data_IF_169212327837
#
_entry.id   IF_169212327837
#
_cell.length_a   1.000
_cell.length_b   1.000
_cell.length_c   1.000
_cell.angle_alpha   90.00
_cell.angle_beta   90.00
_cell.angle_gamma   90.00
#
_symmetry.space_group_name_H-M   'P 1'
#
loop_
_entity.id
_entity.type
_entity.pdbx_description
1 polymer ?
#
# COMPACT_ATOMS: atom_id res chain seq x y z
N UNK A 1 -11.02 -17.07 -45.03
CA UNK A 1 -10.00 -16.53 -44.82
C UNK A 1 -9.70 -15.30 -43.56
N UNK A 2 -10.04 -15.44 -42.46
CA UNK A 2 -9.56 -14.28 -41.37
C UNK A 2 -8.71 -13.80 -40.81
N UNK A 3 -8.11 -12.91 -41.64
CA UNK A 3 -7.12 -12.41 -41.13
C UNK A 3 -7.16 -11.92 -39.46
N UNK A 4 -6.34 -12.43 -39.04
CA UNK A 4 -6.18 -12.29 -37.38
C UNK A 4 -5.29 -10.99 -37.17
N UNK A 5 -5.99 -9.57 -37.11
CA UNK A 5 -5.04 -8.80 -36.91
C UNK A 5 -4.47 -8.81 -35.30
N UNK A 6 -2.97 -8.95 -35.25
CA UNK A 6 -2.85 -9.65 -33.83
C UNK A 6 -1.95 -7.70 -33.46
N UNK A 7 -2.60 -6.40 -33.02
CA UNK A 7 -2.18 -5.85 -32.69
C UNK A 7 -1.04 -5.83 -31.24
N UNK A 8 0.32 -5.87 -31.63
CA UNK A 8 0.95 -5.95 -30.61
C UNK A 8 0.53 -4.97 -29.13
N UNK A 9 0.78 -5.63 -28.07
CA UNK A 9 0.22 -4.59 -26.77
C UNK A 9 1.39 -3.84 -26.59
N UNK A 10 1.50 -2.94 -26.81
CA UNK A 10 3.02 -1.80 -26.68
C UNK A 10 2.59 -1.44 -25.02
N UNK A 11 3.70 -2.28 -24.38
CA UNK A 11 3.65 -1.96 -22.84
C UNK A 11 3.42 -0.79 -22.80
N UNK A 12 3.18 0.65 -22.82
CA UNK A 12 3.12 1.89 -22.06
C UNK A 12 4.01 1.81 -21.02
N UNK A 13 4.66 2.50 -20.88
CA UNK A 13 5.55 2.86 -19.66
C UNK A 13 4.65 3.76 -18.89
N UNK A 14 3.73 3.14 -17.98
CA UNK A 14 2.67 4.57 -16.76
C UNK A 14 3.58 5.34 -16.55
N UNK A 15 3.68 6.58 -16.88
CA UNK A 15 4.99 7.58 -16.66
C UNK A 15 3.89 7.54 -15.00
N UNK A 16 5.77 7.33 -13.87
CA UNK A 16 5.31 6.85 -12.70
C UNK A 16 5.48 8.67 -12.42
N UNK A 17 4.47 9.05 -11.77
CA UNK A 17 3.97 10.16 -11.20
C UNK A 17 3.97 9.71 -9.84
N UNK A 18 4.33 10.64 -8.29
CA UNK A 18 3.78 10.72 -7.14
C UNK A 18 2.32 10.80 -7.37
N UNK A 19 1.05 10.11 -6.80
CA UNK A 19 -0.05 10.73 -6.58
C UNK A 19 0.10 11.74 -5.79
N UNK A 20 0.41 12.15 -5.33
CA UNK A 20 0.86 13.31 -3.98
C UNK A 20 1.57 14.75 -5.09
N UNK A 21 0.79 15.41 -5.30
CA UNK A 21 1.37 16.94 -5.65
C UNK A 21 1.89 17.81 -4.97
N UNK A 22 3.15 18.01 -5.34
CA UNK A 22 3.89 19.07 -4.46
C UNK A 22 4.90 18.28 -3.68
N UNK A 23 5.48 17.38 -3.58
CA UNK A 23 6.12 16.49 -2.86
C UNK A 23 7.98 16.39 -3.30
N UNK A 24 7.88 17.12 -4.15
CA UNK A 24 8.85 17.45 -4.64
C UNK A 24 10.24 18.34 -3.86
N UNK A 25 9.93 19.35 -2.88
CA UNK A 25 10.17 20.00 -1.85
C UNK A 25 9.83 20.77 -0.75
N UNK A 26 9.30 19.93 0.23
CA UNK A 26 8.76 20.05 1.39
C UNK A 26 9.42 20.75 2.12
N UNK A 27 9.63 22.15 3.06
CA UNK A 27 10.45 21.95 4.25
C UNK A 27 9.43 21.28 5.35
N UNK A 28 9.84 19.77 5.81
CA UNK A 28 9.29 19.01 6.92
C UNK A 28 9.25 20.08 7.99
N UNK A 29 9.95 20.71 8.50
CA UNK A 29 9.88 21.40 9.53
C UNK A 29 8.56 22.58 9.92
N UNK A 30 8.06 22.52 8.65
CA UNK A 30 6.80 23.59 8.35
C UNK A 30 5.36 22.32 8.68
N UNK A 31 5.21 21.28 8.70
CA UNK A 31 4.06 20.62 8.79
C UNK A 31 3.82 18.97 9.65
N UNK A 32 4.77 19.53 11.08
CA UNK A 32 4.38 19.05 12.22
C UNK A 32 3.19 18.80 12.98
N UNK A 33 2.14 19.52 12.03
CA UNK A 33 0.26 19.61 12.58
C UNK A 33 -0.38 18.97 11.79
N UNK A 34 0.00 17.88 10.59
CA UNK A 34 -1.38 17.48 9.92
C UNK A 34 -0.71 16.09 9.85
N UNK A 35 -0.90 15.51 11.21
CA UNK A 35 -0.71 13.85 11.13
C UNK A 35 -1.78 13.24 11.19
N UNK A 36 -2.24 12.48 9.17
CA UNK A 36 -3.25 11.64 9.83
C UNK A 36 -2.19 10.41 10.26
N UNK A 37 -2.28 10.22 11.75
CA UNK A 37 -1.85 9.48 12.44
C UNK A 37 -2.73 7.89 12.32
N UNK A 38 -1.71 6.64 11.76
CA UNK A 38 -2.01 5.67 12.00
C UNK A 38 -2.75 5.51 13.48
N UNK A 39 -3.60 4.84 13.94
CA UNK A 39 -3.96 4.71 15.34
C UNK A 39 -3.10 4.09 15.84
N UNK A 40 -1.82 4.49 16.49
CA UNK A 40 -1.00 4.07 17.83
C UNK A 40 -1.76 2.76 18.46
N UNK A 41 -1.20 1.84 18.47
CA UNK A 41 -1.89 0.91 19.58
C UNK A 41 -1.88 0.93 20.65
N UNK A 42 -3.35 1.17 21.34
CA UNK A 42 -3.68 1.60 22.45
C UNK A 42 -4.59 2.85 22.84
N UNK A 43 -5.05 3.44 21.19
CA UNK A 43 -6.11 4.62 21.71
C UNK A 43 -7.28 3.94 20.94
N UNK A 44 -8.25 4.53 21.50
CA UNK A 44 -9.35 4.96 20.99
C UNK A 44 -10.17 4.69 19.64
N UNK A 45 -10.69 3.29 19.89
CA UNK A 45 -11.65 2.71 18.22
C UNK A 45 -11.03 3.14 17.05
N UNK A 46 -10.20 1.76 16.28
CA UNK A 46 -9.38 2.11 15.12
C UNK A 46 -11.14 2.47 13.65
N UNK A 47 -10.33 3.86 13.48
CA UNK A 47 -11.68 3.80 12.53
C UNK A 47 -12.27 3.22 11.22
N UNK A 48 -11.20 2.29 11.03
CA UNK A 48 -10.91 1.10 10.07
C UNK A 48 -11.80 -0.03 10.14
N UNK A 49 -12.90 -0.26 11.07
CA UNK A 49 -12.89 -1.01 11.66
C UNK A 49 -15.24 -1.01 11.86
N UNK A 50 -15.81 -1.92 12.07
CA UNK A 50 -17.18 -1.71 11.68
C UNK A 50 -17.68 -0.93 10.71
N UNK A 51 -19.10 -0.98 10.75
CA UNK A 51 -19.87 -0.50 9.57
C UNK A 51 -19.15 1.07 9.43
N UNK A 52 -19.01 1.87 8.38
CA UNK A 52 -18.44 3.14 8.21
C UNK A 52 -19.25 3.52 6.73
N UNK A 53 -19.96 5.24 6.48
CA UNK A 53 -20.17 5.52 5.31
C UNK A 53 -19.52 6.36 4.81
N UNK A 54 -19.18 6.30 3.38
CA UNK A 54 -18.42 7.22 2.62
C UNK A 54 -19.04 7.97 1.78
N UNK A 55 -19.06 9.60 1.80
CA UNK A 55 -19.40 9.97 0.88
C UNK A 55 -18.83 9.93 -0.87
N UNK A 56 -19.79 10.12 -1.68
CA UNK A 56 -19.15 9.95 -2.95
C UNK A 56 -19.47 10.67 -4.31
N UNK A 57 -19.21 11.63 -4.68
CA UNK A 57 -19.61 12.70 -5.60
C UNK A 57 -18.91 12.53 -6.95
N UNK A 58 -20.42 12.18 -7.76
CA UNK A 58 -19.91 12.33 -9.11
C UNK A 58 -20.22 13.14 -9.89
N UNK A 59 -18.60 14.07 -10.38
CA UNK A 59 -18.97 15.51 -11.06
C UNK A 59 -18.86 15.03 -12.63
N UNK A 60 -19.88 16.06 -12.92
CA UNK A 60 -19.91 15.85 -14.27
C UNK A 60 -19.29 17.50 -14.56
N UNK A 61 -17.84 18.09 -15.66
CA UNK A 61 -18.27 18.88 -16.15
C UNK A 61 -19.20 19.75 -17.13
N UNK A 62 -19.03 20.88 -17.40
CA UNK A 62 -19.52 21.26 -18.48
C UNK A 62 -19.36 21.10 -20.03
N UNK A 63 -18.07 20.69 -20.22
CA UNK A 63 -17.52 20.06 -21.51
C UNK A 63 -17.28 19.04 -21.51
N UNK A 64 -17.19 18.11 -20.52
CA UNK A 64 -17.12 16.59 -20.14
C UNK A 64 -18.28 16.00 -19.81
N UNK A 65 -19.37 14.93 -20.20
CA UNK A 65 -19.86 14.13 -19.89
C UNK A 65 -19.59 13.03 -18.94
N UNK A 66 -20.49 12.37 -17.98
CA UNK A 66 -20.10 10.58 -18.23
C UNK A 66 -20.73 10.24 -19.64
N UNK A 67 -19.84 8.94 -19.64
CA UNK A 67 -20.77 8.08 -20.99
C UNK A 67 -22.05 7.92 -20.99
N UNK A 68 -22.77 7.88 -19.53
CA UNK A 68 -24.36 7.69 -19.48
C UNK A 68 -25.13 8.65 -18.75
N UNK A 69 -26.03 8.61 -18.99
CA UNK A 69 -27.09 10.00 -18.27
C UNK A 69 -27.04 10.10 -16.96
N UNK A 70 -27.39 11.14 -16.09
CA UNK A 70 -26.89 11.11 -14.73
C UNK A 70 -27.90 9.55 -13.78
N UNK A 71 -28.96 9.00 -14.49
CA UNK A 71 -29.80 7.90 -13.73
C UNK A 71 -29.21 6.64 -13.66
N UNK A 72 -28.68 7.31 -14.99
CA UNK A 72 -27.74 5.11 -15.67
C UNK A 72 -26.28 6.01 -14.61
N UNK A 73 -25.86 6.34 -14.83
CA UNK A 73 -24.53 7.10 -14.32
C UNK A 73 -24.71 6.75 -12.61
N UNK A 74 -25.39 7.05 -11.94
CA UNK A 74 -25.95 6.51 -10.58
C UNK A 74 -25.68 5.17 -10.08
N UNK A 75 -26.84 5.10 -10.77
CA UNK A 75 -27.55 3.28 -10.85
C UNK A 75 -25.88 2.37 -10.87
N UNK A 76 -25.76 2.85 -12.02
CA UNK A 76 -23.74 1.82 -12.27
C UNK A 76 -22.98 2.01 -11.40
N UNK A 77 -22.68 3.11 -10.56
CA UNK A 77 -21.76 3.44 -10.22
C UNK A 77 -22.24 3.62 -8.31
N UNK A 78 -23.12 2.82 -8.23
CA UNK A 78 -24.01 2.15 -7.14
C UNK A 78 -23.48 1.10 -7.09
N UNK A 79 -23.86 0.18 -8.80
CA UNK A 79 -24.12 -1.06 -8.34
C UNK A 79 -22.19 -1.39 -7.72
N UNK A 80 -21.16 -0.81 -8.88
CA UNK A 80 -19.75 -0.96 -8.68
C UNK A 80 -19.41 -0.32 -7.01
N UNK A 81 -19.80 0.33 -6.55
CA UNK A 81 -19.48 0.95 -5.18
C UNK A 81 -20.27 -0.37 -4.10
N UNK A 82 -20.95 -0.26 -4.02
CA UNK A 82 -22.31 -0.77 -2.65
C UNK A 82 -22.40 -2.01 -3.51
N UNK A 83 -22.74 -3.29 -4.33
CA UNK A 83 -23.12 -4.24 -4.49
C UNK A 83 -21.99 -5.33 -3.58
N UNK A 84 -22.96 -6.21 -2.61
CA UNK A 84 -22.24 -7.29 -1.95
C UNK A 84 -22.20 -8.52 -2.70
N UNK A 85 -20.59 -9.36 -3.26
CA UNK A 85 -20.43 -9.83 -3.43
C UNK A 85 -20.87 -10.23 -5.50
N UNK A 86 -20.44 -8.66 -5.79
CA UNK A 86 -20.20 -8.32 -6.83
C UNK A 86 -19.72 -9.44 -7.75
N UNK A 87 -20.76 -10.23 -8.50
CA UNK A 87 -20.38 -11.22 -9.93
C UNK A 87 -20.80 -10.15 -10.94
N UNK A 88 -19.87 -10.21 -12.08
CA UNK A 88 -19.26 -9.29 -13.20
C UNK A 88 -18.17 -9.81 -14.06
N UNK A 89 -18.36 -9.63 -15.26
CA UNK A 89 -17.80 -10.18 -16.38
C UNK A 89 -16.19 -9.60 -16.01
N UNK A 90 -16.17 -8.37 -15.86
CA UNK A 90 -15.18 -7.34 -15.73
C UNK A 90 -14.37 -7.37 -14.57
N UNK A 91 -15.34 -6.84 -13.48
CA UNK A 91 -14.88 -6.77 -11.69
C UNK A 91 -14.78 -7.84 -11.26
N UNK A 92 -13.94 -8.44 -10.36
CA UNK A 92 -13.76 -9.50 -9.19
C UNK A 92 -15.12 -8.97 -8.40
N UNK A 93 -15.47 -8.29 -7.73
CA UNK A 93 -15.99 -7.53 -6.59
C UNK A 93 -16.30 -6.33 -7.10
N UNK A 94 -17.03 -5.51 -6.12
CA UNK A 94 -17.40 -4.29 -6.14
C UNK A 94 -16.08 -3.44 -4.97
N UNK A 95 -15.97 -1.57 -4.85
CA UNK A 95 -15.40 -1.71 -3.98
C UNK A 95 -15.83 -1.66 -2.96
N UNK A 96 -17.03 -1.99 -2.07
CA UNK A 96 -17.28 -2.58 -0.73
C UNK A 96 -16.28 -3.85 -0.76
N UNK A 97 -16.87 -4.84 -1.68
CA UNK A 97 -16.19 -5.82 -1.02
C UNK A 97 -14.81 -5.75 -1.65
N UNK A 98 -14.08 -5.38 -2.44
CA UNK A 98 -12.54 -5.22 -2.21
C UNK A 98 -11.95 -4.82 -0.59
N UNK A 99 -12.08 -3.56 0.02
CA UNK A 99 -12.40 -3.51 1.43
C UNK A 99 -12.56 -3.88 2.42
N UNK A 100 -13.81 -4.69 1.89
CA UNK A 100 -14.46 -6.09 3.01
C UNK A 100 -13.30 -7.04 2.90
N UNK A 101 -12.93 -7.70 2.10
CA UNK A 101 -11.98 -8.67 1.60
C UNK A 101 -10.79 -8.54 2.40
N UNK A 102 -10.24 -7.03 2.15
CA UNK A 102 -8.44 -6.74 2.67
C UNK A 102 -9.06 -7.11 4.04
N UNK A 103 -10.15 -6.43 4.63
CA UNK A 103 -10.21 -6.38 6.26
C UNK A 103 -10.13 -8.06 6.88
N UNK A 104 -10.59 -8.80 6.20
CA UNK A 104 -11.12 -10.01 6.45
C UNK A 104 -12.97 -9.87 7.34
N UNK A 105 -13.49 -9.07 6.61
CA UNK A 105 -14.75 -8.67 7.35
C UNK A 105 -14.49 -7.96 8.16
N UNK A 106 -13.84 -6.86 8.52
CA UNK A 106 -13.69 -6.02 9.97
C UNK A 106 -14.01 -4.88 9.63
N UNK A 107 -14.33 -4.36 7.95
CA UNK A 107 -14.94 -2.97 7.99
C UNK A 107 -15.68 -3.19 6.23
N UNK A 108 -17.14 -2.64 6.98
CA UNK A 108 -17.83 -2.72 6.34
C UNK A 108 -18.68 -1.23 5.93
N UNK A 109 -17.76 -0.90 4.61
CA UNK A 109 -17.52 0.36 4.21
C UNK A 109 -19.13 0.32 3.17
N UNK A 110 -20.38 1.28 3.60
CA UNK A 110 -20.99 2.21 2.48
C UNK A 110 -20.72 3.09 1.45
N UNK A 111 -21.21 3.23 0.34
CA UNK A 111 -20.97 4.72 -0.09
C UNK A 111 -22.41 5.23 -0.54
N UNK A 112 -22.28 6.87 0.21
CA UNK A 112 -23.47 7.74 -0.50
C UNK A 112 -23.06 8.51 -1.89
N UNK A 113 -23.79 8.26 -3.22
CA UNK A 113 -23.62 8.99 -3.99
C UNK A 113 -24.86 10.50 -4.37
N UNK A 114 -23.55 11.11 -4.50
CA UNK A 114 -24.52 12.50 -5.13
C UNK A 114 -23.96 12.78 -6.53
N UNK A 115 -24.44 13.04 -7.56
CA UNK A 115 -24.45 13.53 -8.68
C UNK A 115 -24.27 14.88 -8.97
N UNK A 116 -23.46 15.96 -8.94
CA UNK A 116 -23.20 17.00 -9.51
C UNK A 116 -22.70 18.03 -10.85
N UNK A 117 -23.01 18.56 -11.24
CA UNK A 117 -22.70 19.43 -12.83
C UNK A 117 -21.49 20.52 -11.92
N UNK A 118 -20.26 20.68 -12.62
CA UNK A 118 -19.39 21.72 -12.22
C UNK A 118 -18.79 22.63 -13.67
N UNK A 119 -18.07 23.62 -13.21
CA UNK A 119 -17.53 24.22 -14.84
C UNK A 119 -16.45 23.24 -15.23
N UNK A 120 -15.84 23.57 -16.57
CA UNK A 120 -15.31 22.91 -17.35
C UNK A 120 -14.24 22.07 -17.08
N UNK A 121 -13.45 20.97 -17.15
CA UNK A 121 -12.25 20.61 -16.60
C UNK A 121 -11.47 21.09 -16.47
N UNK A 122 -11.08 21.81 -17.85
CA UNK A 122 -9.78 22.59 -18.25
C UNK A 122 -9.62 23.52 -16.77
N UNK A 123 -11.09 24.15 -16.05
CA UNK A 123 -10.42 24.86 -15.08
C UNK A 123 -9.97 23.70 -13.85
N UNK A 124 -10.00 22.69 -13.95
CA UNK A 124 -9.50 22.07 -12.29
C UNK A 124 -8.41 21.66 -12.38
N UNK A 125 -7.81 21.65 -13.69
CA UNK A 125 -6.55 20.32 -14.37
C UNK A 125 -5.70 21.73 -14.13
N UNK A 126 -4.00 21.18 -13.60
CA UNK A 126 -3.22 21.90 -13.66
C UNK A 126 -2.06 21.35 -14.70
N UNK A 127 -1.14 22.04 -15.25
CA UNK A 127 0.18 21.40 -15.83
C UNK A 127 0.97 21.25 -14.56
N UNK A 128 1.07 21.40 -13.18
CA UNK A 128 1.74 21.82 -12.15
C UNK A 128 0.83 21.30 -10.89
N UNK A 129 1.36 19.55 -10.30
CA UNK A 129 1.21 19.28 -9.19
C UNK A 129 -0.40 19.32 -8.68
N UNK A 130 -1.10 19.52 -9.93
CA UNK A 130 -2.62 19.53 -9.74
C UNK A 130 -3.52 20.63 -8.80
N UNK A 131 -2.81 21.59 -8.77
CA UNK A 131 -2.88 22.73 -7.58
C UNK A 131 -4.49 23.25 -7.97
N UNK A 132 -4.59 23.38 -9.20
CA UNK A 132 -6.14 23.64 -9.58
C UNK A 132 -7.16 22.59 -9.24
N UNK A 133 -7.22 21.29 -8.76
CA UNK A 133 -8.40 20.28 -8.18
C UNK A 133 -8.92 21.28 -6.57
N UNK A 134 -8.19 21.63 -6.19
CA UNK A 134 -9.12 22.67 -4.59
C UNK A 134 -9.87 23.54 -4.91
N UNK A 135 -10.15 23.91 -6.89
CA UNK A 135 -11.07 24.36 -7.07
C UNK A 135 -12.31 23.69 -6.95
N UNK A 136 -12.19 22.67 -7.82
CA UNK A 136 -12.87 21.65 -7.72
C UNK A 136 -13.48 21.02 -6.75
N UNK A 137 -12.96 20.52 -5.78
CA UNK A 137 -13.47 20.56 -4.20
C UNK A 137 -14.50 21.48 -3.83
N UNK A 138 -14.15 22.92 -3.50
CA UNK A 138 -14.66 24.32 -3.31
C UNK A 138 -16.13 24.07 -4.38
N UNK A 139 -15.83 23.75 -5.88
CA UNK A 139 -17.16 24.12 -6.28
C UNK A 139 -17.68 22.85 -5.57
N UNK A 140 -17.63 21.69 -5.49
CA UNK A 140 -18.30 20.47 -5.27
C UNK A 140 -19.19 20.95 -3.93
N UNK A 141 -18.06 21.47 -2.93
CA UNK A 141 -18.83 21.18 -1.58
C UNK A 141 -19.85 22.42 -1.64
N UNK A 142 -19.69 23.42 -2.10
CA UNK A 142 -20.60 24.82 -2.55
C UNK A 142 -22.27 24.18 -2.95
N UNK A 143 -21.88 22.96 -3.90
CA UNK A 143 -22.80 22.76 -4.42
C UNK A 143 -23.85 21.64 -3.85
N UNK A 144 -22.93 20.73 -2.85
CA UNK A 144 -23.50 19.50 -2.07
C UNK A 144 -23.96 20.16 -0.41
N UNK A 145 -23.40 20.79 -0.19
CA UNK A 145 -23.08 21.15 1.61
C UNK A 145 -24.55 21.43 2.18
N UNK A 146 -25.39 21.73 1.60
CA UNK A 146 -27.53 21.77 2.07
C UNK A 146 -27.56 20.03 1.93
N UNK A 147 -27.42 19.26 0.65
CA UNK A 147 -27.73 18.08 0.38
C UNK A 147 -27.59 17.05 0.96
N UNK A 148 -26.25 17.22 1.71
CA UNK A 148 -26.31 16.30 2.60
C UNK A 148 -26.56 16.40 4.02
N UNK A 149 -27.73 15.21 4.42
CA UNK A 149 -28.95 15.62 5.48
C UNK A 149 -27.59 15.47 7.19
N UNK A 150 -26.53 14.68 7.00
CA UNK A 150 -25.83 14.47 8.46
C UNK A 150 -24.32 14.12 7.72
N UNK A 151 -23.60 14.97 8.02
CA UNK A 151 -21.59 14.83 7.77
C UNK A 151 -21.21 13.99 8.83
N UNK A 152 -21.56 14.04 9.89
CA UNK A 152 -21.21 12.91 11.07
C UNK A 152 -21.27 11.33 10.56
N UNK A 153 -22.00 11.02 9.70
CA UNK A 153 -21.75 9.84 8.94
C UNK A 153 -20.83 9.57 8.47
N UNK A 154 -19.39 10.62 7.89
CA UNK A 154 -18.94 10.75 7.45
C UNK A 154 -16.92 10.83 8.24
N UNK A 155 -17.60 11.15 8.99
CA UNK A 155 -16.69 11.41 10.37
C UNK A 155 -16.45 10.64 11.40
N UNK A 156 -15.32 9.14 10.49
CA UNK A 156 -15.68 8.06 11.47
C UNK A 156 -14.50 7.69 12.78
N UNK A 157 -14.04 9.07 13.09
CA UNK A 157 -13.09 8.86 14.43
C UNK A 157 -13.70 9.82 15.38
N UNK A 158 -14.69 10.45 14.52
CA UNK A 158 -15.14 11.83 15.99
C UNK A 158 -14.42 12.60 16.17
N UNK A 159 -13.39 13.64 15.09
CA UNK A 159 -12.42 14.61 15.78
C UNK A 159 -13.10 15.56 14.61
N UNK A 160 -14.32 15.45 14.58
CA UNK A 160 -14.77 16.72 13.50
C UNK A 160 -14.52 17.16 12.35
N UNK A 161 -13.92 16.27 11.59
CA UNK A 161 -12.99 16.28 10.41
C UNK A 161 -13.84 14.90 9.59
N UNK A 162 -14.54 14.95 8.42
CA UNK A 162 -15.06 13.93 7.37
C UNK A 162 -13.88 13.55 6.83
N UNK A 163 -13.39 11.90 7.07
CA UNK A 163 -12.34 11.42 6.83
C UNK A 163 -12.19 11.34 5.21
N UNK A 164 -12.91 11.43 4.73
CA UNK A 164 -12.76 11.70 3.00
C UNK A 164 -13.49 12.39 2.09
N UNK A 165 -13.68 13.46 1.46
CA UNK A 165 -14.72 13.42 0.06
C UNK A 165 -14.06 12.49 -1.23
N UNK A 166 -14.91 11.35 -1.59
CA UNK A 166 -13.98 10.96 -2.84
C UNK A 166 -15.09 11.42 -4.10
N UNK A 167 -14.14 11.77 -5.25
CA UNK A 167 -15.04 12.57 -6.35
C UNK A 167 -14.31 11.67 -7.34
N UNK A 168 -15.39 11.51 -8.01
CA UNK A 168 -15.26 10.19 -9.49
C UNK A 168 -15.47 11.77 -10.85
N UNK A 169 -14.64 12.35 -11.16
CA UNK A 169 -15.28 12.36 -12.34
C UNK A 169 -15.39 12.00 -13.45
N UNK A 170 -16.29 12.89 -14.29
CA UNK A 170 -16.47 12.49 -16.21
C UNK A 170 -15.44 12.21 -16.81
N UNK A 171 -15.06 11.09 -17.76
CA UNK A 171 -13.96 10.92 -18.76
C UNK A 171 -12.56 10.16 -17.88
N UNK A 172 -11.34 10.38 -18.71
CA UNK A 172 -10.33 9.29 -18.43
C UNK A 172 -9.49 10.67 -18.07
N UNK A 173 -8.92 10.44 -17.02
CA UNK A 173 -7.73 10.77 -16.43
C UNK A 173 -6.49 10.80 -16.91
N UNK A 174 -5.48 11.95 -16.70
CA UNK A 174 -4.47 12.32 -16.78
C UNK A 174 -3.36 10.98 -17.19
N UNK A 175 -3.21 10.44 -16.28
CA UNK A 175 -2.55 8.90 -15.87
C UNK A 175 -2.66 8.07 -16.92
N UNK A 176 -3.86 8.22 -17.79
CA UNK A 176 -4.32 6.55 -18.41
C UNK A 176 -4.88 7.38 -19.51
N UNK A 177 -4.36 8.13 -20.58
CA UNK A 177 -4.74 8.31 -21.45
C UNK A 177 -5.41 9.65 -22.05
N UNK A 178 -6.20 10.48 -20.94
CA UNK A 178 -7.03 11.60 -21.03
C UNK A 178 -6.36 12.69 -21.71
N UNK A 179 -5.07 12.70 -21.49
CA UNK A 179 -4.28 13.70 -21.98
C UNK A 179 -3.78 14.73 -21.11
N UNK A 180 -3.00 15.85 -21.24
CA UNK A 180 -2.23 17.01 -20.71
C UNK A 180 -3.56 18.12 -19.51
N UNK A 181 -5.08 17.83 -20.64
CA UNK A 181 -5.85 19.04 -19.83
C UNK A 181 -7.04 18.16 -19.25
N UNK A 182 -6.42 17.23 -18.78
CA UNK A 182 -7.53 16.38 -17.57
C UNK A 182 -6.62 16.55 -16.53
N UNK A 183 -7.49 15.59 -15.31
CA UNK A 183 -7.19 16.02 -13.73
C UNK A 183 -6.04 14.71 -13.91
N UNK A 184 -5.06 14.97 -12.77
CA UNK A 184 -4.37 13.21 -12.61
C UNK A 184 -5.12 12.93 -11.60
N UNK A 185 -5.21 11.78 -11.28
CA UNK A 185 -5.66 11.11 -10.22
C UNK A 185 -5.37 11.20 -8.98
N UNK A 186 -5.67 11.46 -7.43
CA UNK A 186 -4.92 11.86 -6.43
C UNK A 186 -5.73 11.76 -5.07
N UNK A 187 -4.93 11.44 -4.46
CA UNK A 187 -5.59 11.73 -2.96
C UNK A 187 -4.61 12.98 -2.08
N UNK A 188 -5.31 14.29 -1.75
CA UNK A 188 -4.84 15.44 -1.19
C UNK A 188 -5.45 15.43 -0.07
N UNK A 189 -5.05 16.87 0.86
CA UNK A 189 -5.53 17.54 1.73
C UNK A 189 -5.76 19.16 0.99
N UNK A 190 -7.04 19.76 1.70
CA UNK A 190 -7.03 21.52 1.20
C UNK A 190 -6.17 21.95 1.82
N UNK A 191 -5.71 22.15 2.96
CA UNK A 191 -5.04 22.56 3.98
C UNK A 191 -3.19 22.59 3.49
N UNK A 192 -3.37 21.61 3.10
CA UNK A 192 -1.50 21.60 1.86
C UNK A 192 -1.74 22.65 0.43
N UNK A 193 -2.85 22.71 0.28
CA UNK A 193 -2.85 23.82 -1.39
C UNK A 193 -2.64 25.28 -0.66
N UNK A 194 -1.64 26.23 -1.42
CA UNK A 194 -1.20 27.43 -1.09
C UNK A 194 -2.57 28.00 -0.57
N UNK A 195 -2.86 29.34 0.05
CA UNK A 195 -4.50 29.97 0.35
C UNK A 195 -5.36 28.91 0.51
N UNK A 196 -5.17 27.96 1.09
CA UNK A 196 -6.54 27.15 1.29
C UNK A 196 -6.57 26.83 2.94
N UNK A 197 -7.61 26.69 3.31
CA UNK A 197 -8.56 25.89 4.71
C UNK A 197 -9.64 24.98 4.33
N UNK A 198 -9.59 23.87 5.52
CA UNK A 198 -9.95 22.52 5.50
C UNK A 198 -11.69 23.61 5.03
N UNK A 199 -12.54 23.27 4.61
CA UNK A 199 -14.34 23.69 4.27
C UNK A 199 -14.68 23.35 5.36
N UNK A 200 -15.70 24.30 5.99
CA UNK A 200 -16.46 24.36 7.12
C UNK A 200 -17.61 23.78 6.31
N UNK A 201 -18.62 22.72 6.87
CA UNK A 201 -19.93 22.09 6.29
C UNK A 201 -20.53 21.24 7.95
N UNK A 202 -21.95 21.56 8.14
CA UNK A 202 -22.94 22.09 9.09
C UNK A 202 -24.10 20.66 8.76
N UNK A 203 -24.00 20.33 10.24
CA UNK A 203 -25.31 19.49 10.55
C UNK A 203 -25.82 19.71 11.72
N UNK A 204 -27.07 20.20 11.71
CA UNK A 204 -27.67 21.16 12.83
C UNK A 204 -27.12 22.41 13.28
N UNK A 205 -26.16 22.07 14.68
CA UNK A 205 -25.37 23.48 15.55
C UNK A 205 -23.99 22.64 15.12
N UNK A 206 -23.89 21.64 14.51
CA UNK A 206 -22.57 20.93 14.64
C UNK A 206 -21.44 21.16 13.04
N UNK A 207 -20.33 21.69 13.13
CA UNK A 207 -19.25 21.98 11.98
C UNK A 207 -18.83 20.54 11.81
N UNK A 208 -18.72 20.59 10.82
CA UNK A 208 -17.44 19.63 10.33
C UNK A 208 -16.14 19.91 8.97
N UNK A 209 -15.06 19.73 9.07
CA UNK A 209 -14.11 19.99 8.08
C UNK A 209 -13.95 19.10 7.19
N UNK A 210 -13.98 19.55 5.87
CA UNK A 210 -13.74 18.70 4.91
C UNK A 210 -12.13 19.30 4.56
N UNK A 211 -11.06 18.21 4.68
CA UNK A 211 -9.71 18.60 4.47
C UNK A 211 -9.20 17.56 3.67
N UNK A 212 -9.20 16.52 3.56
CA UNK A 212 -9.25 15.44 2.77
C UNK A 212 -10.00 14.73 1.36
N UNK A 213 -9.00 15.42 0.39
CA UNK A 213 -10.24 14.36 -0.83
C UNK A 213 -9.59 13.63 -1.64
N UNK A 214 -10.14 12.59 -2.41
CA UNK A 214 -9.53 12.00 -3.44
C UNK A 214 -10.40 12.14 -4.88
N UNK A 215 -9.98 12.27 -5.99
CA UNK A 215 -9.70 12.53 -7.25
C UNK A 215 -9.72 11.11 -7.93
N UNK A 216 -11.15 10.52 -8.83
CA UNK A 216 -10.42 9.35 -9.59
C UNK A 216 -11.36 9.59 -10.97
N UNK A 217 -10.76 9.30 -12.14
CA UNK A 217 -11.53 9.32 -13.67
C UNK A 217 -12.40 8.96 -13.62
N UNK A 218 -13.91 8.48 -14.24
CA UNK A 218 -15.11 7.46 -14.90
C UNK A 218 -14.10 6.21 -15.29
N UNK A 219 -13.55 6.85 -16.85
CA UNK A 219 -12.77 5.65 -17.52
C UNK A 219 -11.42 5.56 -17.40
N UNK A 220 -10.82 4.27 -17.64
CA UNK A 220 -9.21 4.00 -18.22
C UNK A 220 -9.04 4.84 -19.12
N UNK A 221 -7.48 4.76 -20.16
CA UNK A 221 -7.21 4.77 -21.69
C UNK A 221 -8.31 4.13 -22.38
N UNK A 222 -8.56 3.11 -22.09
CA UNK A 222 -9.31 1.68 -22.93
C UNK A 222 -10.76 2.49 -23.28
N UNK A 223 -11.67 3.70 -22.57
CA UNK A 223 -12.81 3.81 -22.60
C UNK A 223 -13.53 3.34 -21.86
N UNK A 224 -13.20 2.47 -20.63
CA UNK A 224 -14.23 1.43 -19.90
C UNK A 224 -13.46 1.74 -18.34
N UNK A 225 -14.41 1.00 -17.16
CA UNK A 225 -14.03 1.37 -15.98
C UNK A 225 -12.56 0.97 -15.18
N UNK A 226 -11.80 0.30 -16.32
CA UNK A 226 -10.62 0.17 -15.51
C UNK A 226 -10.13 1.09 -15.02
N UNK A 227 -10.37 1.82 -14.85
CA UNK A 227 -10.24 2.89 -13.19
C UNK A 227 -10.30 2.47 -12.09
N UNK A 228 -11.44 1.46 -11.60
CA UNK A 228 -11.61 0.58 -10.64
C UNK A 228 -10.49 0.33 -9.54
N UNK A 229 -9.43 -0.06 -10.39
CA UNK A 229 -8.11 -0.31 -9.92
C UNK A 229 -7.29 0.61 -9.42
N UNK A 230 -7.46 1.75 -9.82
CA UNK A 230 -7.13 3.14 -9.31
C UNK A 230 -7.94 4.33 -8.59
N UNK A 231 -9.50 3.37 -8.52
CA UNK A 231 -10.21 3.65 -7.61
C UNK A 231 -9.49 3.53 -5.92
N UNK A 232 -9.23 2.22 -6.31
CA UNK A 232 -8.94 1.15 -5.35
C UNK A 232 -7.20 1.51 -4.43
N UNK A 233 -6.66 2.57 -5.12
CA UNK A 233 -5.08 3.04 -5.05
C UNK A 233 -5.28 4.10 -4.24
N UNK A 234 -6.28 5.22 -5.01
CA UNK A 234 -6.54 6.66 -4.41
C UNK A 234 -7.51 6.45 -3.22
N UNK A 235 -7.82 5.71 -3.09
CA UNK A 235 -9.10 5.69 -1.70
C UNK A 235 -7.68 4.94 -1.02
N UNK A 236 -6.82 4.25 -0.86
CA UNK A 236 -5.92 3.93 -0.22
C UNK A 236 -5.38 4.61 0.91
N UNK A 237 -4.62 5.71 -0.17
CA UNK A 237 -4.40 6.91 0.60
C UNK A 237 -5.44 7.48 1.87
N UNK A 238 -6.04 7.26 1.99
CA UNK A 238 -7.20 7.47 3.18
C UNK A 238 -7.02 6.93 4.56
N UNK A 239 -6.08 6.08 4.22
CA UNK A 239 -5.83 4.88 5.53
C UNK A 239 -4.82 5.28 5.85
N UNK A 240 -4.04 6.19 5.31
CA UNK A 240 -2.56 6.82 5.64
C UNK A 240 -1.39 5.58 4.75
N UNK A 241 -1.82 4.68 3.74
CA UNK A 241 -0.61 4.12 2.98
C UNK A 241 -0.24 5.09 1.70
N UNK A 242 1.15 5.30 1.53
CA UNK A 242 1.89 5.89 0.80
C UNK A 242 2.03 4.94 -0.33
N UNK A 243 2.40 5.93 -1.41
CA UNK A 243 2.72 5.34 -2.83
C UNK A 243 4.09 4.77 -2.07
N UNK A 244 4.43 3.43 -2.62
CA UNK A 244 5.57 2.62 -2.40
C UNK A 244 6.29 2.19 -3.89
N UNK A 245 5.83 2.98 -4.91
CA UNK A 245 7.23 3.64 -6.46
C UNK A 245 7.50 4.81 -5.84
N UNK A 246 8.62 4.96 -6.56
CA UNK A 246 9.36 6.71 -6.82
C UNK A 246 9.69 7.31 -7.77
N UNK A 247 10.66 7.11 -8.29
CA UNK A 247 11.42 7.28 -9.35
C UNK A 247 11.09 6.54 -10.13
N UNK A 248 10.71 5.55 -9.68
CA UNK A 248 10.19 4.05 -10.68
C UNK A 248 9.51 3.36 -9.54
N UNK A 249 8.96 2.25 -10.44
CA UNK A 249 7.80 1.21 -9.65
C UNK A 249 9.33 0.22 -8.98
N UNK A 250 9.18 -0.80 -7.76
CA UNK A 250 9.72 -1.75 -6.82
C UNK A 250 9.22 -3.19 -6.48
N UNK A 251 7.93 -2.50 -6.22
CA UNK A 251 7.43 -3.74 -6.28
C UNK A 251 6.66 -4.01 -7.37
N UNK A 252 6.04 -3.64 -8.22
CA UNK A 252 5.53 -4.04 -9.26
C UNK A 252 4.16 -4.24 -9.63
N UNK A 253 3.50 -5.26 -10.09
CA UNK A 253 2.30 -5.27 -9.87
C UNK A 253 1.80 -6.16 -8.82
N UNK A 254 3.27 -6.71 -7.42
CA UNK A 254 2.65 -7.51 -6.32
C UNK A 254 1.97 -6.46 -4.86
N UNK A 255 1.84 -5.11 -5.58
CA UNK A 255 1.31 -4.27 -4.16
C UNK A 255 0.53 -3.07 -4.83
N UNK A 256 -0.80 -2.86 -4.50
CA UNK A 256 -1.54 -2.00 -4.93
C UNK A 256 -1.36 -0.03 -5.10
N UNK A 257 -0.37 -0.27 -3.96
CA UNK A 257 0.30 1.20 -3.81
C UNK A 257 1.23 1.31 -4.99
N UNK A 258 1.56 0.37 -5.63
CA UNK A 258 2.48 0.71 -6.74
C UNK A 258 1.90 0.00 -8.37
N UNK A 259 2.00 -0.50 -9.01
CA UNK A 259 1.46 -1.02 -10.18
C UNK A 259 0.69 -2.32 -10.10
N UNK A 260 0.54 -2.72 -8.96
CA UNK A 260 -0.60 -3.70 -8.86
C UNK A 260 -2.37 -3.28 -8.98
N UNK A 261 -2.29 -2.08 -8.64
CA UNK A 261 -3.50 -1.40 -9.42
C UNK A 261 -4.01 -1.87 -10.70
N UNK A 262 -3.03 -1.84 -11.78
CA UNK A 262 -3.47 -1.83 -12.83
C UNK A 262 -3.20 -3.63 -13.31
N UNK A 263 -3.12 -4.10 -12.51
CA UNK A 263 -3.72 -6.34 -12.39
C UNK A 263 -4.99 -6.23 -13.66
N UNK A 264 -4.89 -6.77 -14.31
CA UNK A 264 -6.42 -6.99 -15.26
C UNK A 264 -6.71 -6.40 -16.04
N UNK A 265 -5.71 -5.10 -16.21
CA UNK A 265 -6.45 -3.96 -17.01
C UNK A 265 -7.21 -3.09 -16.45
N UNK A 266 -6.69 -2.93 -14.75
CA UNK A 266 -7.36 -2.51 -13.84
C UNK A 266 -8.81 -2.54 -12.82
N UNK A 267 -9.07 -3.88 -13.56
CA UNK A 267 -9.95 -4.10 -13.03
C UNK A 267 -10.05 -5.59 -11.81
N UNK A 268 -9.04 -6.13 -11.58
CA UNK A 268 -8.52 -7.21 -11.10
C UNK A 268 -7.34 -6.69 -10.14
N UNK A 269 -7.32 -5.48 -9.23
CA UNK A 269 -6.23 -4.93 -8.53
C UNK A 269 -5.84 -5.77 -7.38
N UNK A 270 -4.62 -6.00 -7.04
CA UNK A 270 -3.95 -6.73 -5.93
C UNK A 270 -4.86 -7.00 -4.61
N UNK A 271 -4.51 -8.04 -4.40
CA UNK A 271 -4.88 -7.62 -2.65
C UNK A 271 -4.16 -7.08 -2.04
N UNK A 272 -4.30 -6.45 -0.62
CA UNK A 272 -3.37 -5.98 0.90
C UNK A 272 -2.47 -6.82 0.46
N UNK A 273 -0.78 -6.16 0.91
CA UNK A 273 0.07 -7.04 1.76
C UNK A 273 0.12 -7.26 3.11
N UNK A 274 0.53 -8.32 3.68
CA UNK A 274 0.76 -7.99 5.47
C UNK A 274 0.89 -7.02 5.97
N UNK A 275 1.82 -6.13 5.21
CA UNK A 275 1.97 -4.83 5.54
C UNK A 275 0.97 -4.01 5.75
N UNK A 276 0.06 -3.33 4.38
CA UNK A 276 -0.47 -3.43 4.67
C UNK A 276 -1.69 -3.28 5.26
N UNK A 277 -1.74 -4.16 5.55
CA UNK A 277 -3.60 -5.00 6.29
C UNK A 277 -3.06 -4.44 7.51
N UNK A 278 -1.68 -4.76 8.10
CA UNK A 278 -1.16 -4.28 9.37
C UNK A 278 -1.16 -3.20 10.02
N UNK A 279 -0.52 -1.76 8.64
CA UNK A 279 -0.90 -0.86 8.92
C UNK A 279 -1.84 -0.33 9.68
N UNK A 280 -3.09 -0.66 8.89
CA UNK A 280 -4.58 -0.47 8.91
C UNK A 280 -5.10 -0.93 10.04
N UNK A 281 -4.21 -2.07 10.39
CA UNK A 281 -4.40 -2.95 11.82
C UNK A 281 -5.72 -4.03 11.34
N UNK A 282 -6.04 -4.22 10.57
CA UNK A 282 -6.50 -5.61 10.20
C UNK A 282 -6.22 -7.31 10.23
N UNK A 283 -4.82 -7.08 10.45
CA UNK A 283 -4.25 -8.41 10.30
C UNK A 283 -2.18 -7.84 11.32
N UNK A 284 -2.23 -9.09 12.27
CA UNK A 284 -1.26 -8.86 13.23
C UNK A 284 -0.21 -10.10 12.97
N UNK A 285 0.69 -9.54 11.98
CA UNK A 285 1.68 -10.53 11.71
C UNK A 285 2.35 -11.39 13.00
N UNK A 286 2.60 -12.45 13.11
CA UNK A 286 3.29 -13.10 14.22
C UNK A 286 4.76 -13.27 13.92
N UNK A 287 5.18 -12.80 14.82
CA UNK A 287 6.68 -12.92 15.38
C UNK A 287 7.44 -13.93 15.30
N UNK A 288 8.32 -14.56 14.53
CA UNK A 288 9.28 -15.43 14.65
C UNK A 288 10.67 -15.02 15.75
N UNK A 289 10.44 -15.64 16.86
CA UNK A 289 11.61 -15.20 17.99
C UNK A 289 12.56 -16.63 18.04
N UNK A 290 12.25 -18.22 17.46
CA UNK A 290 12.22 -19.40 17.70
C UNK A 290 12.30 -20.20 16.82
N UNK A 291 13.42 -21.06 16.64
CA UNK A 291 13.39 -22.14 15.47
C UNK A 291 12.11 -22.95 15.34
N UNK A 292 11.15 -22.95 14.38
CA UNK A 292 10.17 -23.22 13.86
C UNK A 292 9.86 -23.95 12.87
N UNK A 293 8.75 -24.89 12.59
CA UNK A 293 9.01 -24.95 11.43
C UNK A 293 7.01 -24.51 11.05
N UNK A 294 6.72 -23.93 10.18
CA UNK A 294 5.93 -23.79 9.35
C UNK A 294 5.12 -24.49 8.52
N UNK A 295 4.10 -25.75 8.85
CA UNK A 295 3.71 -26.49 8.00
C UNK A 295 2.94 -26.17 7.13
N UNK A 296 1.83 -25.40 7.25
CA UNK A 296 0.66 -24.98 7.13
C UNK A 296 -0.43 -23.57 6.96
N UNK A 297 0.65 -22.80 6.00
CA UNK A 297 0.66 -21.62 5.62
C UNK A 297 -0.26 -21.32 4.74
N UNK A 298 -1.46 -20.87 5.18
CA UNK A 298 -2.44 -20.70 3.79
C UNK A 298 -2.60 -19.38 3.32
N UNK A 299 -2.80 -18.89 2.05
CA UNK A 299 -3.03 -17.67 1.46
C UNK A 299 -3.31 -16.67 2.36
N UNK A 300 -3.05 -15.18 1.98
CA UNK A 300 -2.66 -14.12 2.94
C UNK A 300 -4.40 -13.55 2.14
N UNK A 301 -4.94 -14.19 1.30
CA UNK A 301 -6.55 -13.83 0.77
C UNK A 301 -7.51 -14.67 1.80
N UNK A 302 -6.64 -15.71 2.25
CA UNK A 302 -7.98 -16.75 2.94
C UNK A 302 -8.01 -16.52 4.36
N UNK A 303 -6.75 -15.94 5.25
CA UNK A 303 -6.63 -16.59 6.73
C UNK A 303 -5.74 -14.80 6.94
N UNK A 304 -5.96 -14.00 7.99
CA UNK A 304 -5.00 -12.93 8.28
C UNK A 304 -3.58 -13.93 9.00
N UNK A 305 -2.84 -14.42 8.43
CA UNK A 305 -1.52 -15.14 8.51
C UNK A 305 -0.56 -14.42 8.23
N UNK A 306 0.39 -13.82 8.63
CA UNK A 306 1.53 -13.66 8.19
C UNK A 306 3.01 -13.44 8.95
N UNK A 307 3.92 -14.12 8.59
CA UNK A 307 5.22 -14.30 9.81
C UNK A 307 5.81 -12.46 9.85
N UNK A 308 6.60 -12.16 11.10
CA UNK A 308 7.65 -11.10 10.97
C UNK A 308 9.06 -11.94 12.05
N UNK A 309 9.97 -11.33 10.90
CA UNK A 309 11.33 -11.78 11.47
C UNK A 309 12.02 -10.26 11.54
N UNK A 310 12.40 -9.57 12.89
CA UNK A 310 13.06 -8.63 13.07
C UNK A 310 14.51 -8.33 13.02
N UNK A 311 15.27 -7.16 12.04
CA UNK A 311 16.45 -7.04 12.47
C UNK A 311 16.81 -6.78 13.97
N UNK A 312 17.63 -7.94 14.65
CA UNK A 312 17.82 -7.28 16.21
C UNK A 312 19.01 -6.11 16.39
N UNK A 313 19.42 -6.11 15.25
CA UNK A 313 20.37 -4.47 15.29
C UNK A 313 19.16 -3.57 15.46
N UNK A 314 18.09 -3.31 14.60
CA UNK A 314 17.67 -2.43 14.52
C UNK A 314 15.72 -2.54 14.14
N UNK A 315 15.02 -2.75 15.40
CA UNK A 315 13.75 -2.74 15.32
C UNK A 315 12.69 -2.46 14.33
N UNK A 316 13.04 -1.24 13.85
CA UNK A 316 11.58 -0.54 12.61
C UNK A 316 12.33 -1.26 11.16
N UNK A 317 13.59 -2.19 11.17
CA UNK A 317 13.23 -3.05 9.94
C UNK A 317 13.60 -4.75 10.37
N UNK A 318 12.60 -5.07 9.34
CA UNK A 318 11.84 -6.62 9.33
C UNK A 318 11.53 -7.31 8.12
N UNK A 319 11.27 -8.19 7.93
CA UNK A 319 11.02 -8.87 7.09
C UNK A 319 8.88 -9.60 7.42
N UNK A 320 8.63 -9.71 6.40
CA UNK A 320 7.01 -9.96 6.72
C UNK A 320 7.12 -11.16 5.41
N UNK A 321 6.71 -12.40 5.49
CA UNK A 321 6.53 -13.58 4.83
C UNK A 321 4.95 -14.26 4.76
N UNK A 322 4.82 -13.98 3.55
CA UNK A 322 3.55 -14.27 3.24
C UNK A 322 3.33 -15.50 2.43
N UNK A 323 1.68 -16.04 2.03
CA UNK A 323 1.71 -16.44 0.93
C UNK A 323 0.64 -16.09 0.05
N UNK A 324 0.77 -15.97 -0.89
CA UNK A 324 0.29 -15.23 -2.43
C UNK A 324 0.04 -16.33 -2.99
N UNK A 325 -1.54 -15.97 -3.29
CA UNK A 325 -1.87 -17.47 -4.51
C UNK A 325 -2.71 -16.76 -5.36
N UNK A 326 -2.65 -16.89 -6.73
CA UNK A 326 -3.35 -16.72 -7.87
C UNK A 326 -4.93 -16.93 -7.75
N UNK A 327 -6.03 -16.33 -7.08
CA UNK A 327 -7.00 -16.42 -7.11
C UNK A 327 -7.97 -14.98 -5.91
N UNK A 328 -9.01 -15.04 -6.13
CA UNK A 328 -9.89 -14.07 -5.42
C UNK A 328 -9.48 -12.65 -6.21
N UNK A 329 -9.00 -11.57 -5.52
CA UNK A 329 -8.40 -10.08 -5.56
C UNK A 329 -6.92 -10.39 -6.29
N UNK A 330 -6.20 -11.20 -5.93
CA UNK A 330 -5.22 -11.72 -6.08
C UNK A 330 -4.43 -12.84 -7.73
N UNK A 331 -5.68 -12.89 -8.44
CA UNK A 331 -6.26 -13.42 -9.38
C UNK A 331 -4.83 -13.55 -11.08
N UNK A 332 -4.93 -11.93 -11.11
CA UNK A 332 -4.15 -11.43 -11.33
C UNK A 332 -2.66 -11.18 -11.74
N UNK A 333 -1.75 -11.43 -10.15
CA UNK A 333 -1.13 -11.56 -9.94
C UNK A 333 0.42 -12.12 -10.68
N UNK A 334 1.49 -11.70 -10.70
CA UNK A 334 2.18 -12.20 -11.35
C UNK A 334 2.64 -14.03 -11.35
N UNK A 335 2.60 -13.96 -10.79
CA UNK A 335 3.07 -15.28 -9.73
C UNK A 335 2.25 -15.47 -8.67
N UNK A 336 2.37 -17.27 -8.00
CA UNK A 336 1.81 -17.74 -6.77
C UNK A 336 3.46 -18.13 -6.01
N UNK A 337 3.27 -17.96 -4.34
CA UNK A 337 4.15 -18.56 -3.71
C UNK A 337 4.44 -17.66 -2.59
N UNK A 338 5.47 -17.78 -1.85
CA UNK A 338 5.51 -17.51 -0.48
C UNK A 338 6.61 -15.93 -1.02
N UNK A 339 5.76 -14.61 -0.60
CA UNK A 339 6.76 -13.69 -0.94
C UNK A 339 7.43 -13.01 0.35
N UNK A 340 8.47 -12.94 0.39
CA UNK A 340 9.22 -11.96 1.49
C UNK A 340 9.21 -10.92 1.32
N UNK A 341 8.51 -9.86 2.01
CA UNK A 341 8.84 -8.21 1.87
C UNK A 341 9.96 -7.68 2.90
N UNK A 342 10.93 -7.26 2.67
CA UNK A 342 11.39 -6.19 3.44
C UNK A 342 10.94 -4.57 3.99
N UNK A 343 10.82 -4.14 5.10
CA UNK A 343 10.31 -3.59 5.71
C UNK A 343 11.11 -2.49 6.36
N UNK A 344 11.83 -1.15 6.22
CA UNK A 344 12.73 -0.43 6.86
C UNK A 344 11.82 0.54 6.99
N UNK A 345 11.35 1.04 8.14
CA UNK A 345 10.20 1.81 8.85
C UNK A 345 10.63 3.00 9.18
N UNK A 346 10.27 4.03 8.60
CA UNK A 346 10.53 5.14 9.16
C UNK A 346 9.26 6.11 9.06
N UNK A 347 8.93 6.84 10.07
CA UNK A 347 7.41 7.29 9.85
C UNK A 347 7.40 8.59 9.37
N UNK A 348 8.35 9.18 9.45
CA UNK A 348 8.60 10.29 8.71
C UNK A 348 8.51 10.32 6.97
N UNK A 349 9.28 9.16 6.52
CA UNK A 349 9.08 9.16 5.86
C UNK A 349 8.28 8.52 4.57
N UNK A 350 7.57 7.29 5.65
CA UNK A 350 6.14 6.72 5.24
C UNK A 350 4.93 7.77 5.28
N UNK A 351 5.41 8.78 6.17
CA UNK A 351 4.18 9.51 6.32
C UNK A 351 4.28 10.68 4.97
N UNK A 352 5.56 10.86 4.39
CA UNK A 352 5.55 11.70 3.30
C UNK A 352 5.57 10.89 2.13
N UNK A 353 5.21 9.56 2.22
CA UNK A 353 5.46 9.28 0.92
C UNK A 353 6.99 9.15 0.09
N UNK A 354 7.79 9.16 0.86
CA UNK A 354 9.30 9.30 0.28
C UNK A 354 9.92 7.52 0.55
N UNK A 355 9.06 6.73 0.78
CA UNK A 355 9.49 4.76 0.92
C UNK A 355 10.55 4.61 -0.02
N UNK A 356 10.43 4.72 -1.23
CA UNK A 356 11.66 4.06 -2.42
C UNK A 356 12.09 5.00 -2.97
N UNK A 357 13.15 4.88 -3.14
CA UNK A 357 14.23 5.45 -4.24
C UNK A 357 15.02 4.70 -4.97
N UNK A 358 16.19 5.38 -5.93
CA UNK A 358 17.18 4.20 -6.46
C UNK A 358 18.04 4.86 -5.27
N UNK A 359 18.86 5.23 -4.34
CA UNK A 359 19.24 4.98 -3.21
C UNK A 359 18.69 4.75 -1.99
N UNK A 360 17.81 4.56 -1.83
CA UNK A 360 17.11 3.49 -0.55
C UNK A 360 15.84 3.06 -0.57
N UNK A 361 15.65 2.10 -0.83
CA UNK A 361 14.53 0.79 -0.96
C UNK A 361 14.18 0.70 0.07
N UNK A 362 13.02 1.24 1.13
CA UNK A 362 12.85 1.14 2.40
C UNK A 362 11.35 -0.18 2.57
N UNK A 363 10.76 -0.18 1.31
CA UNK A 363 9.86 -1.24 1.28
C UNK A 363 10.07 -1.99 0.16
N UNK A 364 10.39 -3.60 0.00
CA UNK A 364 10.46 -4.18 -1.31
C UNK A 364 10.35 -5.76 -1.28
N UNK A 365 10.30 -6.54 -2.22
CA UNK A 365 10.48 -7.57 -2.10
C UNK A 365 11.70 -8.11 -2.05
N UNK A 366 12.21 -9.51 -1.50
CA UNK A 366 13.53 -10.15 -1.80
C UNK A 366 13.08 -11.24 -2.64
N UNK A 367 13.52 -10.97 -4.29
CA UNK A 367 13.27 -11.44 -5.25
C UNK A 367 13.52 -12.88 -5.37
N UNK A 368 12.85 -14.24 -5.16
CA UNK A 368 13.46 -15.53 -5.39
C UNK A 368 14.64 -15.75 -6.83
N UNK A 369 14.31 -15.10 -7.74
CA UNK A 369 15.10 -14.96 -9.12
C UNK A 369 16.33 -13.90 -8.66
N UNK A 370 16.50 -13.98 -7.56
CA UNK A 370 17.48 -12.30 -7.44
C UNK A 370 17.52 -11.28 -8.50
N UNK A 371 16.67 -11.12 -8.90
CA UNK A 371 16.30 -9.97 -10.02
C UNK A 371 15.75 -8.66 -9.51
N UNK A 372 16.13 -7.86 -9.00
CA UNK A 372 15.18 -6.26 -8.48
C UNK A 372 14.52 -5.41 -9.36
N UNK A 373 14.54 -5.05 -10.78
CA UNK A 373 14.70 -4.51 -11.54
C UNK A 373 12.74 -4.91 -12.15
N UNK A 374 12.14 -4.21 -12.05
CA UNK A 374 10.29 -4.43 -12.45
C UNK A 374 10.69 -5.03 -14.02
N UNK A 375 9.93 -5.96 -14.57
CA UNK A 375 9.60 -5.84 -15.70
C UNK A 375 8.20 -7.04 -15.66
N UNK A 376 7.21 -6.95 -16.73
CA UNK A 376 6.31 -8.60 -16.50
C UNK A 376 7.24 -9.67 -16.45
N UNK A 377 7.89 -10.01 -17.04
CA UNK A 377 8.46 -11.35 -17.09
C UNK A 377 9.41 -11.57 -16.06
N UNK A 378 10.18 -10.53 -15.08
CA UNK A 378 10.99 -10.57 -14.26
C UNK A 378 10.20 -10.62 -12.68
N UNK A 379 9.15 -10.07 -12.55
CA UNK A 379 8.47 -10.38 -11.29
C UNK A 379 7.40 -11.19 -11.21
N UNK A 380 7.11 -12.20 -12.07
CA UNK A 380 6.83 -13.84 -12.17
C UNK A 380 8.00 -14.60 -10.97
N UNK A 381 9.25 -14.30 -11.29
CA UNK A 381 9.96 -15.38 -10.18
C UNK A 381 10.36 -14.48 -9.11
N UNK A 382 9.63 -13.72 -8.43
CA UNK A 382 9.75 -12.84 -7.16
C UNK A 382 9.52 -13.93 -5.69
N UNK A 383 8.14 -14.78 -5.95
CA UNK A 383 7.94 -15.91 -4.76
C UNK A 383 8.87 -17.05 -5.05
N UNK A 384 9.04 -17.59 -3.83
CA UNK A 384 9.65 -18.56 -3.38
C UNK A 384 8.69 -19.73 -3.59
N UNK A 385 9.24 -21.41 -3.72
CA UNK A 385 10.13 -21.38 -4.39
C UNK A 385 10.29 -20.64 -5.58
N UNK A 386 11.23 -20.40 -6.62
CA UNK A 386 11.53 -20.25 -7.70
C UNK A 386 13.08 -21.40 -8.26
N UNK A 387 12.74 -21.97 -9.27
CA UNK A 387 13.34 -22.99 -10.07
C UNK A 387 14.10 -23.87 -8.51
N UNK A 388 15.52 -24.17 -8.49
CA UNK A 388 15.80 -24.84 -7.45
C UNK A 388 15.95 -24.07 -6.22
N UNK A 389 15.67 -22.34 -6.19
CA UNK A 389 15.72 -21.52 -5.05
C UNK A 389 14.46 -21.57 -4.30
N UNK A 390 14.63 -22.38 -3.43
CA UNK A 390 13.63 -22.34 -1.75
C UNK A 390 13.68 -21.65 -0.42
N UNK A 391 15.11 -20.57 -0.17
CA UNK A 391 15.70 -20.62 0.75
C UNK A 391 16.13 -18.91 0.50
N UNK A 392 16.17 -18.53 2.01
CA UNK A 392 16.51 -17.00 1.92
C UNK A 392 17.46 -17.20 3.27
N UNK A 393 18.78 -16.72 2.86
CA UNK A 393 20.03 -16.90 4.10
C UNK A 393 20.43 -15.93 3.62
N UNK A 394 21.93 -16.09 4.80
CA UNK A 394 23.03 -15.12 4.31
C UNK A 394 23.30 -15.37 3.16
N UNK A 395 23.83 -16.30 2.58
CA UNK A 395 24.80 -17.25 1.84
C UNK A 395 24.11 -17.63 0.13
N UNK A 396 22.31 -17.47 0.19
CA UNK A 396 21.84 -17.90 -0.54
C UNK A 396 21.62 -16.42 -1.69
N UNK A 397 21.68 -16.53 -3.27
CA UNK A 397 20.85 -15.80 -4.33
C UNK A 397 19.63 -15.63 -4.48
N UNK A 398 18.54 -14.66 -4.29
CA UNK A 398 19.51 -13.10 -3.07
C UNK A 398 19.86 -13.72 -1.87
N UNK A 399 20.95 -12.95 -1.00
CA UNK A 399 21.46 -12.41 0.17
C UNK A 399 20.04 -12.45 0.95
N UNK A 400 19.95 -12.56 2.59
CA UNK A 400 19.35 -12.24 3.06
C UNK A 400 19.62 -11.08 3.33
N UNK A 401 19.53 -9.74 2.46
CA UNK A 401 19.45 -8.28 2.50
C UNK A 401 19.21 -7.62 3.55
N UNK A 402 19.67 -6.63 4.45
CA UNK A 402 19.40 -5.16 5.37
C UNK A 402 19.94 -4.23 4.60
N UNK A 403 19.03 -2.89 5.45
CA UNK A 403 19.54 -2.04 5.06
C UNK A 403 19.86 -1.61 6.35
N UNK A 404 20.16 -1.73 7.25
CA UNK A 404 20.39 -1.24 8.87
C UNK A 404 21.60 -2.79 9.43
N UNK A 405 22.33 -1.98 9.79
CA UNK A 405 23.24 -3.26 10.89
C UNK A 405 22.76 -3.99 11.58
N UNK A 406 22.93 -4.66 11.76
CA UNK A 406 22.60 -6.18 12.69
C UNK A 406 23.41 -6.33 13.66
N UNK A 407 22.50 -6.95 14.92
CA UNK A 407 23.66 -7.66 15.84
C UNK A 407 25.18 -8.30 15.66
N UNK A 408 25.30 -8.81 14.74
CA UNK A 408 26.22 -9.55 13.94
C UNK A 408 27.60 -8.68 13.52
N UNK A 409 26.98 -6.97 13.39
CA UNK A 409 27.88 -6.36 12.48
C UNK A 409 27.49 -7.02 11.13
N UNK A 410 26.68 -7.02 10.53
CA UNK A 410 26.38 -7.57 9.16
C UNK A 410 25.39 -6.45 8.31
N UNK A 411 25.03 -6.71 7.42
CA UNK A 411 24.23 -6.07 6.81
C UNK A 411 23.32 -7.26 6.39
N UNK A 412 23.01 -8.39 7.06
CA UNK A 412 22.27 -9.69 6.77
C UNK A 412 21.37 -9.99 7.59
N UNK A 413 20.56 -10.39 7.16
CA UNK A 413 19.53 -10.80 8.36
C UNK A 413 19.96 -12.05 9.25
N UNK A 414 20.56 -12.68 9.44
CA UNK A 414 21.27 -13.64 9.83
C UNK A 414 20.14 -15.20 10.69
N UNK A 415 19.17 -15.03 9.78
CA UNK A 415 18.14 -15.72 10.38
C UNK A 415 17.63 -16.71 9.21
N UNK A 416 17.84 -17.52 8.96
CA UNK A 416 17.76 -17.97 7.44
C UNK A 416 16.01 -18.98 7.14
N UNK A 417 15.79 -18.79 6.59
CA UNK A 417 14.30 -18.97 6.03
C UNK A 417 14.74 -20.05 4.46
N UNK A 418 14.57 -21.39 5.17
CA UNK A 418 15.00 -22.87 4.07
C UNK A 418 13.63 -23.41 4.03
N UNK A 419 13.60 -24.75 3.15
CA UNK A 419 12.54 -25.80 2.52
C UNK A 419 11.55 -25.10 2.10
N UNK A 420 11.55 -23.66 1.91
CA UNK A 420 10.46 -23.14 1.28
C UNK A 420 9.67 -24.09 -0.07
N UNK A 421 8.46 -24.11 0.71
CA UNK A 421 7.82 -25.12 -0.66
C UNK A 421 6.33 -24.58 -0.46
N UNK A 422 5.74 -24.52 -1.39
CA UNK A 422 4.27 -24.69 -1.91
C UNK A 422 3.36 -26.01 -2.47
N UNK A 423 2.34 -26.28 -1.96
CA UNK A 423 1.44 -27.47 -2.55
C UNK A 423 0.16 -27.20 -2.72
N UNK A 424 -0.40 -27.28 -3.57
CA UNK A 424 -2.16 -26.95 -3.61
C UNK A 424 -2.55 -25.67 -2.54
N UNK A 425 -1.34 -24.67 -3.00
CA UNK A 425 -1.39 -23.31 -2.55
C UNK A 425 -1.64 -23.27 -1.06
N UNK A 426 -0.62 -24.28 -0.27
CA UNK A 426 -0.49 -24.29 1.21
C UNK A 426 1.51 -24.21 1.16
N UNK A 427 1.55 -23.26 1.74
CA UNK A 427 3.00 -22.90 2.04
C UNK A 427 3.20 -23.51 3.41
N UNK A 428 4.89 -23.73 3.54
CA UNK A 428 5.71 -24.65 4.19
C UNK A 428 6.90 -23.50 4.00
N UNK A 429 7.84 -23.95 5.35
CA UNK A 429 8.88 -23.61 5.17
C UNK A 429 9.82 -23.67 6.69
N UNK A 430 11.29 -23.70 7.05
CA UNK A 430 11.68 -23.47 8.33
C UNK A 430 12.40 -22.43 8.55
N UNK A 431 11.79 -21.77 10.01
CA UNK A 431 13.12 -20.83 10.09
C UNK A 431 13.39 -21.20 11.43
N UNK A 432 14.70 -20.43 11.44
CA UNK A 432 16.11 -20.41 12.58
C UNK A 432 16.37 -19.32 12.60
N UNK A 433 16.57 -19.56 14.27
CA UNK A 433 17.17 -17.82 14.53
C UNK A 433 18.47 -18.20 15.39
N UNK A 434 19.57 -18.11 14.22
CA UNK A 434 21.10 -18.69 14.27
C UNK A 434 22.25 -17.52 15.07
N UNK A 435 21.35 -16.49 15.61
CA UNK A 435 22.09 -15.67 16.03
C UNK A 435 22.74 -15.67 17.96
N UNK A 436 21.26 -17.09 18.39
CA UNK A 436 22.01 -17.44 19.47
C UNK A 436 22.74 -18.84 19.65
N UNK A 437 23.24 -19.31 18.16
CA UNK A 437 24.03 -20.60 17.98
C UNK A 437 25.39 -19.84 17.43
N UNK A 438 25.52 -18.49 17.27
CA UNK A 438 26.60 -18.09 16.75
C UNK A 438 27.68 -17.63 18.11
N UNK A 439 27.29 -17.97 19.45
CA UNK A 439 28.35 -17.66 20.34
C UNK A 439 29.23 -18.87 20.05
N UNK A 440 30.41 -18.56 19.86
CA UNK A 440 30.96 -20.48 19.71
C UNK A 440 31.23 -20.63 20.78
N UNK A 441 31.26 -22.03 20.81
CA UNK A 441 31.76 -22.80 22.28
C UNK A 441 33.35 -22.32 22.21
N UNK A 442 33.48 -21.81 23.55
CA UNK A 442 34.76 -21.80 23.71
C UNK A 442 34.97 -22.49 24.65
N UNK A 443 36.03 -23.54 24.23
CA UNK A 443 36.64 -24.36 26.00
C UNK A 443 36.70 -23.98 26.83
N UNK A 444 36.78 -23.86 27.91
CA UNK A 444 36.64 -23.73 29.52
C UNK A 444 38.12 -23.62 29.25
N UNK A 445 38.86 -24.16 28.62
CA UNK A 445 40.77 -24.40 28.39
C UNK A 445 41.35 -23.11 27.68
N UNK A 446 40.72 -22.56 27.05
CA UNK A 446 41.30 -20.91 26.30
C UNK A 446 41.55 -19.47 26.75
N UNK A 447 40.90 -19.76 28.25
CA UNK A 447 40.65 -18.31 29.17
C UNK A 447 42.08 -18.36 30.03
N UNK A 448 42.74 -17.58 29.26
CA UNK A 448 44.14 -17.03 29.90
C UNK A 448 43.26 -16.35 31.48
N UNK A 449 43.81 -16.33 32.40
CA UNK A 449 43.32 -15.78 33.53
C UNK A 449 43.75 -14.15 34.04
N UNK A 450 44.94 -14.39 32.49
CA UNK A 450 46.00 -12.72 32.96
C UNK A 450 45.09 -11.19 33.10
N UNK A 451 44.26 -11.20 32.63
CA UNK A 451 44.17 -9.51 33.34
C UNK A 451 42.13 -9.11 32.99
N UNK A 452 41.50 -9.84 33.35
CA UNK A 452 40.26 -9.44 33.98
C UNK A 452 39.34 -9.17 32.41
N UNK A 453 39.53 -9.40 31.12
CA UNK A 453 39.39 -9.60 29.97
C UNK A 453 39.05 -10.39 29.21
N UNK A 454 37.71 -11.03 28.86
CA UNK A 454 37.01 -12.36 28.36
C UNK A 454 36.71 -11.99 26.79
N UNK A 455 37.51 -12.45 25.63
CA UNK A 455 37.28 -12.32 24.82
C UNK A 455 36.10 -13.10 24.33
N UNK A 456 34.78 -12.95 24.09
CA UNK A 456 33.73 -13.37 23.73
C UNK A 456 33.09 -13.54 22.42
N UNK A 457 33.98 -12.93 21.35
CA UNK A 457 33.92 -12.65 19.31
C UNK A 457 35.03 -11.96 19.08
N UNK A 458 35.01 -11.93 17.79
CA UNK A 458 35.98 -10.88 17.18
C UNK A 458 36.08 -9.78 17.58
N UNK A 459 35.31 -8.79 18.36
CA UNK A 459 35.17 -7.69 18.85
C UNK A 459 34.66 -7.39 19.93
N UNK A 460 34.35 -8.85 20.37
CA UNK A 460 33.72 -8.48 22.12
C UNK A 460 34.54 -9.18 22.77
N UNK A 461 34.60 -8.31 24.22
CA UNK A 461 34.88 -9.01 25.52
C UNK A 461 34.48 -8.90 26.65
N UNK A 462 34.35 -9.21 27.75
CA UNK A 462 33.86 -9.16 28.81
C UNK A 462 35.37 -8.46 30.14
N UNK A 463 34.94 -7.47 30.72
CA UNK A 463 35.98 -6.75 31.24
C UNK A 463 35.25 -6.23 32.83
N UNK A 464 35.16 -6.49 33.81
CA UNK A 464 34.60 -6.83 35.05
C UNK A 464 32.99 -6.79 34.72
N UNK A 465 32.30 -8.17 34.82
CA UNK A 465 31.06 -8.04 34.14
C UNK A 465 30.61 -7.60 33.23
N UNK A 466 31.12 -6.79 32.78
CA UNK A 466 30.32 -6.12 31.45
C UNK A 466 30.81 -6.17 30.41
N UNK A 467 30.08 -6.05 29.21
CA UNK A 467 30.01 -6.49 27.85
C UNK A 467 30.72 -5.37 27.17
N UNK A 468 32.11 -4.88 26.28
CA UNK A 468 32.72 -4.29 26.36
C UNK A 468 33.16 -4.82 24.34
N UNK A 469 32.82 -3.66 23.45
CA UNK A 469 33.21 -3.71 22.01
C UNK A 469 34.00 -3.00 22.10
N UNK A 470 35.42 -3.47 21.08
CA UNK A 470 36.32 -2.96 20.98
C UNK A 470 36.15 -2.79 19.30
N UNK A 471 36.56 -1.35 18.67
CA UNK A 471 36.22 -0.72 17.75
C UNK A 471 37.50 -1.10 16.78
#
# INVERSE_FOLDING_TARGET
MFTLLVFPVIGQDVPIRSCRPGLERIDVSKYTQHRASAPRRGEISNPYIGERRQLVVLAEFADQGFATDSLQTLAQWGKILNTKNLSDTLLYGSLHDYFYDQSYGQFDLGFDLLYVRVDSMKKYHSTQNDENSKYLVQDIVSIIANDVNDWGLYDWNNDGKVNQLLIIYAGMGQNDGGGKMTIWPHQWWMSEHDDCEPIPVTTGLKTYLIDTYCTVPELSGNGNYGSFGTLCHEFSHCFGLPDFYGDKSYLGKWDVMDTGNYNGGGFHPCGYSAYERAYVGWLTPVELNNDTVISCMKSLSDVPISYLIRNDGWADEYYLVENRQKKGWDKSLPDSGIVVFRVDYDEDVFLWGWVNSAMRQRYKIIPANDITYVTTEVVKGWAYPYGDNNSLTNNSSPAAELNNMNRDSTFLMSKPLTEMTVTEGIASFIFRNDILTAIPYIPQQSLRKDDEWYRIGDRMYIHKGKVVWVR
#
